data_IF_806418033541
#
_entry.id   IF_806418033541
#
_cell.length_a   1.000
_cell.length_b   1.000
_cell.length_c   1.000
_cell.angle_alpha   90.00
_cell.angle_beta   90.00
_cell.angle_gamma   90.00
#
_symmetry.space_group_name_H-M   'P 1'
#
loop_
_entity.id
_entity.type
_entity.pdbx_description
1 polymer ?
#
# COMPACT_ATOMS: atom_id res chain seq x y z
N UNK A 1 24.22 -10.05 -12.23
CA UNK A 1 23.26 -11.42 -11.28
C UNK A 1 21.93 -10.80 -11.56
N UNK A 2 21.53 -11.98 -11.14
CA UNK A 2 19.49 -11.28 -11.55
C UNK A 2 19.28 -10.38 -10.16
N UNK A 3 18.15 -9.75 -10.59
CA UNK A 3 18.58 -8.76 -9.37
C UNK A 3 17.32 -8.99 -8.62
N UNK A 4 17.21 -8.68 -7.04
CA UNK A 4 16.25 -9.11 -5.90
C UNK A 4 14.89 -8.33 -6.20
N UNK A 5 13.83 -9.03 -6.07
CA UNK A 5 12.39 -8.69 -6.78
C UNK A 5 11.99 -8.28 -5.28
N UNK A 6 11.16 -7.05 -4.99
CA UNK A 6 10.53 -7.02 -4.05
C UNK A 6 9.15 -6.60 -4.83
N UNK A 7 7.59 -7.27 -4.43
CA UNK A 7 6.43 -6.92 -4.22
C UNK A 7 6.19 -5.42 -3.35
N UNK A 8 5.42 -4.70 -3.86
CA UNK A 8 5.31 -4.02 -2.98
C UNK A 8 3.72 -3.50 -2.81
N UNK A 9 2.83 -3.84 -2.08
CA UNK A 9 1.87 -3.28 -1.74
C UNK A 9 1.24 -2.26 -0.57
N UNK A 10 0.26 -1.60 -0.16
CA UNK A 10 -0.49 -0.57 0.46
C UNK A 10 -1.70 -0.39 0.72
N UNK A 11 -3.14 -0.44 1.44
CA UNK A 11 -3.99 -0.13 1.71
C UNK A 11 -4.66 -1.27 1.30
N UNK A 12 -4.58 -2.30 2.27
CA UNK A 12 -5.69 -3.51 1.50
C UNK A 12 -6.96 -3.34 2.37
N UNK A 13 -7.01 -3.23 3.54
CA UNK A 13 -8.43 -2.70 4.52
C UNK A 13 -9.04 -3.92 4.20
N UNK A 14 -8.68 -4.91 4.38
CA UNK A 14 -9.35 -6.22 4.65
C UNK A 14 -9.25 -6.74 6.04
N UNK A 15 -10.72 -6.88 6.76
CA UNK A 15 -11.89 -7.00 5.69
C UNK A 15 -12.40 -6.16 5.65
N UNK A 16 -12.30 -5.00 6.15
CA UNK A 16 -13.31 -3.74 6.60
C UNK A 16 -14.19 -2.98 4.64
N UNK A 17 -13.09 -3.11 3.81
CA UNK A 17 -13.22 -2.51 2.56
C UNK A 17 -13.41 -3.74 1.44
N UNK A 18 -12.73 -4.45 1.72
CA UNK A 18 -12.27 -5.86 0.92
C UNK A 18 -12.44 -7.00 1.56
N UNK A 19 -13.58 -8.49 1.01
CA UNK A 19 -13.14 -9.22 1.93
C UNK A 19 -12.14 -10.38 2.34
N UNK A 20 -11.29 -10.32 1.08
CA UNK A 20 -10.71 -11.30 0.88
C UNK A 20 -9.51 -10.11 -0.08
N UNK A 21 -8.15 -10.82 -0.61
CA UNK A 21 -6.88 -10.30 -0.91
C UNK A 21 -7.84 -10.63 -2.73
N UNK A 22 -7.54 -9.34 -3.23
CA UNK A 22 -7.89 -9.93 -4.62
C UNK A 22 -6.91 -10.98 -5.24
N UNK A 23 -7.03 -11.67 -6.47
CA UNK A 23 -6.61 -12.88 -7.08
C UNK A 23 -5.64 -12.07 -8.35
N UNK A 24 -5.97 -10.91 -8.43
CA UNK A 24 -5.09 -10.21 -9.50
C UNK A 24 -3.82 -9.46 -9.11
N UNK A 25 -3.69 -9.44 -7.23
CA UNK A 25 -2.72 -8.87 -6.10
C UNK A 25 -1.29 -10.17 -6.48
N UNK A 26 -2.39 -11.25 -6.26
CA UNK A 26 -1.27 -12.60 -6.09
C UNK A 26 -0.40 -12.78 -7.34
N UNK A 27 -1.20 -12.87 -8.71
CA UNK A 27 -0.82 -12.76 -9.91
C UNK A 27 0.03 -11.80 -10.10
N UNK A 28 -0.01 -10.26 -9.88
CA UNK A 28 1.01 -9.56 -10.24
C UNK A 28 2.40 -9.48 -9.25
N UNK A 29 2.38 -10.44 -8.27
CA UNK A 29 3.41 -10.32 -7.04
C UNK A 29 3.87 -11.81 -7.43
N UNK A 30 3.56 -12.75 -8.22
CA UNK A 30 3.83 -14.00 -8.54
C UNK A 30 5.54 -14.18 -8.56
N UNK A 31 5.98 -15.15 -8.10
CA UNK A 31 7.45 -14.78 -8.08
C UNK A 31 8.38 -13.94 -7.79
N UNK A 32 7.82 -12.99 -6.76
CA UNK A 32 9.30 -11.85 -6.40
C UNK A 32 9.27 -12.78 -5.22
N UNK A 33 11.09 -12.40 -4.57
CA UNK A 33 11.40 -12.96 -3.62
C UNK A 33 11.33 -12.44 -2.08
N UNK A 34 10.45 -11.24 -1.87
CA UNK A 34 10.11 -10.88 -0.79
C UNK A 34 8.64 -9.86 -1.45
N UNK A 35 8.12 -9.98 -0.02
CA UNK A 35 6.82 -8.61 0.45
C UNK A 35 6.94 -7.71 0.77
N UNK A 36 6.63 -6.48 0.88
CA UNK A 36 6.50 -5.33 1.26
C UNK A 36 4.99 -4.56 1.48
N UNK A 37 4.37 -4.51 2.77
CA UNK A 37 3.08 -4.02 2.97
C UNK A 37 3.24 -2.88 4.04
N UNK A 38 2.74 -1.57 3.18
CA UNK A 38 3.14 -0.38 3.46
C UNK A 38 1.76 0.31 4.42
N UNK A 39 1.41 -0.68 5.29
CA UNK A 39 0.27 -0.61 6.02
C UNK A 39 -1.11 -0.64 5.69
N UNK A 40 -2.18 0.10 6.96
CA UNK A 40 -3.60 -0.02 6.35
C UNK A 40 -4.07 -1.87 6.14
N UNK A 41 -3.53 -2.39 6.88
CA UNK A 41 -4.37 -4.22 6.94
C UNK A 41 -5.43 -4.59 7.64
N UNK A 42 -5.99 -3.86 8.31
CA UNK A 42 -6.91 -3.79 9.82
C UNK A 42 -7.19 -5.53 9.96
N UNK A 43 -6.64 -6.68 9.65
CA UNK A 43 -6.45 -7.84 10.22
C UNK A 43 -5.39 -8.61 9.68
N UNK A 44 -3.90 -8.71 10.42
CA UNK A 44 -3.12 -9.71 10.23
C UNK A 44 -3.00 -11.08 9.46
N UNK A 45 -4.38 -11.63 9.65
CA UNK A 45 -4.84 -12.68 8.54
C UNK A 45 -4.60 -12.25 7.00
N UNK A 46 -4.88 -11.13 7.02
CA UNK A 46 -4.94 -10.71 5.10
C UNK A 46 -3.94 -10.98 4.72
N UNK A 47 -2.61 -11.38 5.88
CA UNK A 47 -1.39 -11.43 5.03
C UNK A 47 -1.21 -13.42 4.62
N UNK A 48 -1.65 -13.84 5.15
CA UNK A 48 -1.59 -15.03 4.67
C UNK A 48 -1.44 -15.60 3.09
N UNK A 49 -2.81 -15.34 2.10
CA UNK A 49 -2.23 -15.68 1.12
C UNK A 49 -0.94 -14.83 0.35
N UNK A 50 -0.53 -13.67 0.98
CA UNK A 50 1.00 -13.26 0.70
C UNK A 50 2.07 -14.06 0.89
N UNK A 51 1.81 -14.28 2.29
CA UNK A 51 3.30 -15.00 3.00
C UNK A 51 2.88 -16.50 1.74
N UNK A 52 1.88 -17.08 1.46
CA UNK A 52 2.18 -18.38 0.23
C UNK A 52 3.10 -18.00 -0.78
N UNK A 53 2.97 -16.95 -1.22
CA UNK A 53 4.12 -16.42 -2.61
C UNK A 53 5.62 -16.10 -1.84
N UNK A 54 5.78 -15.27 -0.83
CA UNK A 54 7.21 -14.97 -0.41
C UNK A 54 6.66 -14.61 0.59
N UNK A 55 8.18 -14.65 1.68
CA UNK A 55 8.43 -13.76 2.98
C UNK A 55 7.52 -12.30 3.23
N UNK A 56 6.88 -12.17 4.02
CA UNK A 56 6.06 -10.94 4.24
C UNK A 56 6.22 -9.82 5.29
N UNK A 57 6.91 -8.73 4.81
CA UNK A 57 6.92 -7.99 6.25
C UNK A 57 5.71 -6.29 6.34
N UNK A 58 5.56 -6.21 6.95
CA UNK A 58 4.26 -5.05 7.35
C UNK A 58 4.37 -4.34 8.58
N UNK A 59 4.00 -2.64 8.23
CA UNK A 59 3.85 -2.33 8.83
C UNK A 59 2.60 -2.02 9.57
N UNK A 60 1.98 -1.38 10.60
CA UNK A 60 0.85 -0.26 10.97
C UNK A 60 0.73 0.77 10.04
N UNK A 61 -0.65 0.85 9.82
CA UNK A 61 -1.56 1.90 9.33
C UNK A 61 -1.85 2.96 10.09
N UNK A 62 -2.47 4.01 9.80
CA UNK A 62 -3.33 4.80 10.64
C UNK A 62 -4.61 4.57 10.91
N UNK A 63 -5.58 3.58 10.97
CA UNK A 63 -6.65 3.10 11.36
C UNK A 63 -6.61 2.87 12.78
N UNK A 64 -5.12 2.11 13.13
CA UNK A 64 -5.42 1.30 14.85
C UNK A 64 -5.85 2.41 16.13
N UNK A 65 -7.16 2.74 15.23
CA UNK A 65 -8.01 3.71 16.25
C UNK A 65 -8.55 2.42 17.13
N UNK A 66 -8.31 0.64 16.81
CA UNK A 66 -8.54 0.15 17.28
C UNK A 66 -7.29 -0.67 18.49
N UNK A 67 -6.70 -0.60 18.56
CA UNK A 67 -4.78 -0.60 18.89
C UNK A 67 -5.39 -1.31 20.59
N UNK A 68 -7.00 -0.58 20.77
CA UNK A 68 -7.77 -0.67 22.09
C UNK A 68 -8.11 -2.06 22.40
N UNK A 69 -8.27 -3.12 21.13
CA UNK A 69 -9.16 -4.40 21.12
C UNK A 69 -8.98 -5.43 20.47
N UNK A 70 -7.71 -6.10 20.02
CA UNK A 70 -7.18 -7.06 20.25
C UNK A 70 -5.44 -7.55 19.22
N UNK A 71 -4.65 -6.34 19.12
CA UNK A 71 -3.84 -6.86 17.67
C UNK A 71 -3.32 -6.33 17.05
N UNK A 72 -3.95 -4.62 16.93
CA UNK A 72 -3.41 -3.98 16.30
C UNK A 72 -1.93 -3.45 16.45
N UNK A 73 -1.78 -3.60 17.76
CA UNK A 73 -0.23 -3.65 18.28
C UNK A 73 0.97 -4.96 17.76
N UNK A 74 0.63 -6.07 16.63
CA UNK A 74 1.38 -6.80 16.74
C UNK A 74 2.20 -6.06 15.50
N UNK A 75 2.11 -5.21 14.47
CA UNK A 75 2.54 -4.71 13.78
C UNK A 75 3.58 -3.50 14.08
N UNK A 76 4.86 -3.36 13.68
CA UNK A 76 5.72 -2.05 13.87
C UNK A 76 5.40 -0.83 13.14
N UNK A 77 5.78 0.25 13.21
CA UNK A 77 5.67 1.71 12.56
C UNK A 77 6.61 1.83 11.32
N UNK A 78 7.76 1.11 11.45
CA UNK A 78 8.70 1.31 10.63
C UNK A 78 9.35 0.31 10.65
N UNK A 79 9.93 -0.52 9.75
CA UNK A 79 10.54 -1.76 9.02
C UNK A 79 12.10 -1.02 8.75
N UNK A 80 13.45 -1.49 8.87
CA UNK A 80 14.21 -1.14 7.84
C UNK A 80 14.88 -2.49 8.04
N UNK A 81 15.45 -3.14 6.13
CA UNK A 81 15.98 -4.10 5.62
C UNK A 81 17.52 -3.93 5.10
N UNK A 82 17.97 -4.82 4.70
CA UNK A 82 19.31 -4.69 3.82
C UNK A 82 18.95 -6.10 2.91
N UNK A 83 18.52 -5.44 1.53
CA UNK A 83 18.52 -6.23 0.46
C UNK A 83 19.04 -5.63 -0.63
N UNK A 84 19.81 -6.71 -1.39
CA UNK A 84 20.61 -6.86 -2.09
C UNK A 84 21.69 -5.24 -2.34
N UNK A 85 22.17 -5.00 -0.98
CA UNK A 85 23.28 -3.82 -1.56
C UNK A 85 22.72 -2.74 -0.72
N UNK A 86 21.29 -2.52 -0.33
CA UNK A 86 20.48 -1.25 -0.21
C UNK A 86 19.56 -1.24 0.97
N UNK A 87 20.08 -0.29 1.50
CA UNK A 87 19.07 0.35 3.02
C UNK A 87 17.51 0.66 2.79
N UNK A 88 16.86 -0.70 2.81
CA UNK A 88 14.87 -0.20 2.23
C UNK A 88 14.23 -0.15 3.79
N UNK A 89 13.61 1.26 3.41
CA UNK A 89 12.97 1.42 4.87
C UNK A 89 11.56 1.34 4.04
N UNK A 90 10.50 0.69 5.39
CA UNK A 90 8.84 0.35 5.09
C UNK A 90 8.48 1.25 6.33
N UNK A 91 7.14 2.50 5.73
CA UNK A 91 6.74 2.96 6.67
C UNK A 91 5.65 3.18 6.00
N UNK A 92 4.19 3.23 6.84
CA UNK A 92 2.70 3.81 6.21
C UNK A 92 3.08 5.32 5.62
N UNK A 93 4.03 6.09 6.46
CA UNK A 93 4.21 7.95 6.15
C UNK A 93 2.93 8.70 6.74
N UNK A 94 1.95 8.19 7.68
CA UNK A 94 1.10 9.28 8.07
C UNK A 94 2.06 9.91 9.47
N UNK A 95 1.83 11.03 10.33
CA UNK A 95 2.16 11.37 11.26
C UNK A 95 2.04 10.67 12.66
N UNK A 96 2.93 10.16 13.29
CA UNK A 96 2.36 9.58 14.49
C UNK A 96 1.45 10.52 15.60
N UNK A 97 0.80 9.51 16.37
CA UNK A 97 -0.15 10.65 17.62
C UNK A 97 -0.88 10.78 17.15
N UNK A 98 -1.54 12.14 18.26
CA UNK A 98 -2.68 12.57 18.01
C UNK A 98 -2.25 13.69 17.28
N UNK A 99 -1.30 14.40 16.63
CA UNK A 99 -1.25 15.55 16.04
C UNK A 99 -1.44 14.67 14.16
N UNK A 100 -1.32 13.11 14.29
CA UNK A 100 -1.38 12.67 12.90
C UNK A 100 -3.25 13.00 12.59
N UNK A 101 -3.50 12.33 14.08
CA UNK A 101 -5.12 12.22 13.83
C UNK A 101 -5.78 13.79 13.35
N UNK A 102 -5.48 14.57 14.19
CA UNK A 102 -5.54 16.14 13.51
C UNK A 102 -5.26 16.31 12.29
N UNK A 103 -4.13 16.07 11.68
CA UNK A 103 -3.82 16.74 10.66
C UNK A 103 -4.18 15.89 9.46
N UNK A 104 -4.53 14.74 9.82
CA UNK A 104 -5.53 13.47 8.92
C UNK A 104 -7.29 14.25 8.55
N UNK A 105 -7.47 15.03 9.56
CA UNK A 105 -8.85 15.30 9.30
C UNK A 105 -8.76 16.72 8.39
N UNK A 106 -8.13 17.32 8.57
CA UNK A 106 -7.26 18.62 7.66
C UNK A 106 -7.31 18.17 6.37
N UNK A 107 -6.43 17.16 6.26
CA UNK A 107 -6.07 16.53 4.58
C UNK A 107 -7.43 15.85 4.14
N UNK A 108 -8.41 15.57 4.99
CA UNK A 108 -9.56 15.14 4.53
C UNK A 108 -10.61 16.02 4.34
N UNK A 109 -10.87 17.30 5.23
CA UNK A 109 -11.42 18.31 5.35
C UNK A 109 -11.02 18.91 3.71
N UNK A 110 -9.73 19.34 3.02
CA UNK A 110 -9.00 20.14 2.33
C UNK A 110 -9.52 19.09 0.67
N UNK A 111 -9.16 18.04 1.08
CA UNK A 111 -9.54 16.75 -0.30
C UNK A 111 -10.79 17.19 -0.67
N UNK A 112 -11.94 17.32 0.85
CA UNK A 112 -13.38 17.57 0.04
C UNK A 112 -14.05 18.67 -0.16
N UNK A 113 -13.08 19.42 0.23
CA UNK A 113 -13.02 21.08 -0.67
C UNK A 113 -12.00 21.25 -1.80
N UNK A 114 -11.26 19.97 -2.33
CA UNK A 114 -10.90 20.15 -3.30
C UNK A 114 -9.49 21.24 -3.34
N UNK A 115 -9.08 21.38 -2.13
CA UNK A 115 -7.91 23.03 -1.97
C UNK A 115 -6.61 21.63 -2.69
N UNK A 116 -6.78 20.37 -2.21
CA UNK A 116 -5.68 19.54 -2.04
C UNK A 116 -6.14 18.29 -2.77
N UNK A 117 -4.94 18.03 -4.04
CA UNK A 117 -4.74 16.88 -5.04
C UNK A 117 -4.05 15.59 -4.07
N UNK A 118 -4.21 14.44 -4.44
CA UNK A 118 -3.34 12.89 -3.79
C UNK A 118 -2.22 12.96 -4.19
N UNK A 119 -1.18 13.49 -5.19
CA UNK A 119 -0.14 13.93 -5.40
C UNK A 119 0.29 14.83 -4.67
N UNK A 120 -0.04 15.84 -4.14
CA UNK A 120 0.56 17.04 -3.20
C UNK A 120 0.56 16.08 -1.96
N UNK A 121 -0.38 15.35 -1.89
CA UNK A 121 -0.27 14.35 -0.36
C UNK A 121 1.21 14.02 -0.40
N UNK A 122 1.50 12.94 -1.67
CA UNK A 122 2.37 12.11 -1.61
C UNK A 122 3.94 12.91 -1.93
N UNK A 123 4.04 13.86 -2.31
CA UNK A 123 4.84 14.64 -2.09
C UNK A 123 5.04 15.40 -0.71
N UNK A 124 4.21 15.81 0.06
CA UNK A 124 4.46 16.14 1.17
C UNK A 124 4.99 15.10 2.29
N UNK A 125 4.92 13.98 1.83
CA UNK A 125 4.97 12.71 2.73
C UNK A 125 6.30 12.65 2.10
N UNK A 126 6.89 12.47 1.28
CA UNK A 126 8.16 12.06 0.51
C UNK A 126 8.96 12.80 0.78
N UNK A 127 8.77 14.40 0.85
CA UNK A 127 9.57 15.31 1.15
C UNK A 127 9.62 15.43 2.82
N UNK A 128 9.21 15.07 3.84
CA UNK A 128 9.02 14.57 5.09
C UNK A 128 9.74 13.63 5.31
N UNK A 129 9.52 12.22 4.48
CA UNK A 129 10.33 11.08 4.88
C UNK A 129 11.93 11.04 4.73
N UNK A 130 12.24 11.81 3.76
CA UNK A 130 13.62 12.03 3.24
C UNK A 130 14.43 12.40 4.19
N UNK A 131 14.41 13.13 4.95
CA UNK A 131 15.58 13.79 5.67
C UNK A 131 15.17 13.27 7.08
N UNK A 132 14.24 12.64 7.49
CA UNK A 132 14.19 11.93 8.61
C UNK A 132 14.74 10.44 8.87
N UNK A 133 15.22 10.44 7.39
CA UNK A 133 16.03 8.60 7.33
C UNK A 133 16.96 9.24 6.07
N UNK A 134 17.94 9.80 6.66
CA UNK A 134 18.97 10.20 5.82
C UNK A 134 19.87 9.08 5.06
N UNK A 135 19.79 7.30 5.76
CA UNK A 135 20.56 6.72 5.37
C UNK A 135 19.69 5.20 4.81
N UNK A 136 18.62 5.87 4.23
CA UNK A 136 17.78 5.06 3.54
C UNK A 136 18.19 5.02 2.29
N UNK A 137 18.45 4.48 1.47
CA UNK A 137 18.55 4.36 -0.07
C UNK A 137 17.23 4.13 -0.67
N UNK A 138 16.25 3.20 -0.30
CA UNK A 138 14.19 3.28 -0.70
C UNK A 138 13.98 3.26 0.37
N UNK A 139 12.87 4.54 0.47
CA UNK A 139 11.81 4.55 1.53
C UNK A 139 10.19 3.79 0.73
N UNK A 140 9.94 2.60 1.26
CA UNK A 140 8.54 2.53 1.11
C UNK A 140 7.53 2.77 1.94
N UNK A 141 6.55 4.02 1.06
CA UNK A 141 5.55 4.25 1.84
C UNK A 141 3.61 4.04 1.49
N UNK A 142 2.57 4.30 2.26
CA UNK A 142 1.19 4.37 1.90
C UNK A 142 0.39 5.94 1.92
N UNK A 143 -0.92 5.02 2.51
CA UNK A 143 -1.53 6.31 3.10
C UNK A 143 -2.57 7.36 2.39
N UNK A 144 -1.68 7.67 1.26
CA UNK A 144 -2.54 8.32 0.39
C UNK A 144 -3.12 7.97 -0.79
N UNK A 145 -3.06 6.18 -0.98
CA UNK A 145 -3.91 5.53 -1.85
C UNK A 145 -3.34 5.64 -2.85
N UNK A 146 -2.41 6.39 -3.65
CA UNK A 146 -1.99 7.20 -4.87
C UNK A 146 -0.61 6.90 -5.22
N UNK A 147 -0.68 6.09 -6.14
CA UNK A 147 0.94 5.79 -6.71
C UNK A 147 1.75 6.85 -6.75
N UNK A 148 3.10 6.64 -6.45
CA UNK A 148 4.02 7.69 -6.43
C UNK A 148 5.87 7.30 -6.46
N UNK A 149 5.89 7.42 -7.09
CA UNK A 149 7.75 7.05 -7.42
C UNK A 149 8.21 8.48 -8.00
N UNK A 150 9.32 8.69 -6.51
CA UNK A 150 10.38 10.00 -6.59
C UNK A 150 11.50 9.97 -6.32
N UNK A 151 12.69 10.33 -7.02
CA UNK A 151 14.02 10.59 -6.18
C UNK A 151 13.98 11.52 -5.81
N UNK A 152 14.92 11.75 -4.38
CA UNK A 152 15.19 13.02 -3.51
C UNK A 152 16.64 12.49 -3.54
N UNK A 153 17.45 13.50 -4.08
CA UNK A 153 18.62 13.11 -4.04
C UNK A 153 18.99 11.54 -4.39
N UNK A 154 20.01 10.83 -3.21
CA UNK A 154 20.08 9.82 -3.72
C UNK A 154 18.98 8.61 -3.12
N UNK A 155 18.07 9.15 -2.52
CA UNK A 155 17.17 8.30 -2.25
C UNK A 155 15.88 7.89 -3.23
N UNK A 156 15.17 6.80 -3.34
CA UNK A 156 14.35 6.23 -3.93
C UNK A 156 12.94 6.14 -3.23
N UNK A 157 12.16 6.93 -3.67
CA UNK A 157 10.65 7.47 -2.39
C UNK A 157 9.44 6.58 -3.38
N UNK A 158 9.01 5.62 -2.90
CA UNK A 158 7.55 4.70 -3.26
C UNK A 158 6.76 4.52 -2.72
N UNK A 159 5.44 5.01 -3.06
CA UNK A 159 4.46 4.67 -2.68
C UNK A 159 3.58 3.53 -3.65
N UNK A 160 3.37 2.65 -3.88
CA UNK A 160 2.81 1.64 -4.43
C UNK A 160 1.23 1.59 -5.18
N UNK A 161 0.45 2.79 -3.99
CA UNK A 161 -0.74 3.04 -4.27
C UNK A 161 -1.82 2.09 -3.54
N UNK A 162 -3.16 1.57 -3.81
CA UNK A 162 -3.80 1.21 -2.66
C UNK A 162 -4.08 -0.02 -3.36
N UNK A 163 -4.51 -1.26 -2.81
CA UNK A 163 -5.25 -2.20 -3.38
C UNK A 163 -6.65 -2.32 -3.23
N UNK A 164 -7.16 -1.48 -1.82
CA UNK A 164 -8.32 -1.34 -1.98
C UNK A 164 -8.56 0.51 -2.12
N UNK A 165 -8.76 0.81 -3.91
CA UNK A 165 -9.01 1.54 -4.23
C UNK A 165 -10.57 2.14 -3.93
N UNK A 166 -10.75 3.78 -3.66
CA UNK A 166 -12.14 4.08 -4.54
C UNK A 166 -12.52 3.89 -6.15
N UNK A 167 -13.94 3.66 -6.24
CA UNK A 167 -14.96 3.71 -7.56
C UNK A 167 -14.10 4.66 -8.47
N UNK A 168 -13.22 5.55 -8.13
CA UNK A 168 -13.03 6.45 -8.79
C UNK A 168 -11.17 6.64 -9.02
N UNK A 169 -10.62 5.43 -8.91
CA UNK A 169 -9.03 4.65 -8.26
C UNK A 169 -8.75 3.86 -8.69
N UNK A 170 -7.73 3.66 -9.88
CA UNK A 170 -6.90 2.29 -10.21
C UNK A 170 -6.11 1.51 -9.03
N UNK A 171 -6.92 0.60 -8.50
CA UNK A 171 -5.88 -0.46 -7.99
C UNK A 171 -4.40 -0.13 -7.99
N UNK A 172 -3.38 -0.48 -7.56
CA UNK A 172 -2.28 -0.60 -7.70
C UNK A 172 -1.71 -1.61 -6.66
N UNK A 173 -0.65 -2.42 -7.40
CA UNK A 173 0.75 -2.45 -6.75
C UNK A 173 2.14 -2.36 -6.78
N UNK A 174 3.06 -3.17 -7.13
CA UNK A 174 4.59 -2.26 -7.22
C UNK A 174 5.53 -3.28 -7.42
N UNK A 175 6.68 -3.18 -8.53
CA UNK A 175 7.44 -4.06 -8.66
C UNK A 175 8.87 -3.44 -8.71
N UNK A 176 9.69 -3.69 -7.61
CA UNK A 176 11.35 -2.90 -6.70
C UNK A 176 11.95 -4.26 -7.38
N UNK A 177 12.66 -3.60 -8.42
CA UNK A 177 14.02 -4.82 -8.66
C UNK A 177 15.22 -3.73 -7.75
N UNK A 178 15.85 -4.64 -7.19
CA UNK A 178 17.17 -4.27 -6.49
C UNK A 178 18.14 -4.98 -6.83
N UNK A 179 19.35 -4.42 -7.42
CA UNK A 179 20.52 -5.04 -7.66
C UNK A 179 21.80 -3.57 -7.04
N UNK A 180 23.46 -4.50 -7.47
CA UNK A 180 24.19 -3.60 -6.50
C UNK A 180 23.94 -2.28 -7.18
N UNK A 181 23.57 -1.01 -6.53
CA UNK A 181 23.67 0.39 -7.01
C UNK A 181 22.63 0.99 -7.98
N UNK A 182 21.47 -0.29 -8.03
CA UNK A 182 20.43 -0.23 -9.12
C UNK A 182 19.56 -0.53 -8.29
N UNK A 183 18.13 0.71 -8.54
CA UNK A 183 17.11 0.42 -7.84
C UNK A 183 15.75 0.90 -8.80
N UNK A 184 15.21 -0.03 -9.12
CA UNK A 184 13.80 0.23 -10.28
C UNK A 184 12.64 -0.15 -10.01
N UNK A 185 11.30 0.56 -10.27
CA UNK A 185 10.07 0.63 -9.96
C UNK A 185 9.06 0.60 -10.99
N UNK A 186 8.25 -0.87 -10.77
CA UNK A 186 7.01 -0.40 -11.90
C UNK A 186 6.11 -0.59 -11.19
N UNK A 187 5.02 0.26 -11.67
CA UNK A 187 4.35 0.40 -10.66
C UNK A 187 2.96 -0.43 -12.02
N UNK A 188 2.34 -1.46 -11.07
CA UNK A 188 1.01 -2.55 -11.85
C UNK A 188 -0.48 -2.12 -11.50
N UNK A 189 -1.27 -1.54 -12.71
CA UNK A 189 -2.35 -1.38 -12.24
C UNK A 189 -2.81 -2.68 -12.41
N UNK A 190 -3.91 -3.11 -11.09
CA UNK A 190 -4.68 -4.25 -11.02
C UNK A 190 -5.93 -4.31 -11.92
N UNK A 191 -6.10 -5.03 -12.80
CA UNK A 191 -7.48 -5.39 -13.59
C UNK A 191 -8.42 -5.62 -12.09
N UNK A 192 -9.45 -5.31 -11.95
CA UNK A 192 -10.99 -5.11 -11.33
C UNK A 192 -11.50 -6.75 -12.41
N UNK A 193 -12.05 -7.43 -11.96
CA UNK A 193 -12.88 -8.71 -12.91
C UNK A 193 -14.18 -7.23 -12.96
N UNK A 194 -14.39 -7.25 -14.08
CA UNK A 194 -15.31 -6.52 -14.26
C UNK A 194 -16.88 -7.37 -14.27
N UNK A 195 -17.54 -6.81 -12.55
CA UNK A 195 -18.55 -7.37 -11.97
C UNK A 195 -19.57 -7.32 -13.06
N UNK A 196 -20.34 -7.84 -14.15
CA UNK A 196 -21.18 -8.62 -14.55
C UNK A 196 -22.39 -8.39 -14.27
N UNK A 197 -22.75 -7.20 -14.10
CA UNK A 197 -24.42 -7.09 -13.58
C UNK A 197 -25.17 -7.19 -14.29
N UNK A 198 -25.19 -8.69 -14.46
CA UNK A 198 -26.39 -9.54 -14.91
C UNK A 198 -27.49 -9.62 -13.77
N UNK A 199 -28.22 -8.65 -14.14
CA UNK A 199 -29.50 -8.54 -13.08
C UNK A 199 -30.68 -9.76 -13.70
N UNK A 200 -30.37 -10.71 -12.65
CA UNK A 200 -31.40 -12.08 -12.51
C UNK A 200 -33.12 -11.40 -13.37
N UNK A 201 -33.18 -12.00 -14.93
CA UNK A 201 -34.16 -12.09 -15.05
C UNK A 201 -35.43 -13.01 -14.60
N UNK A 202 -36.06 -12.21 -13.64
CA UNK A 202 -36.91 -13.41 -13.27
C UNK A 202 -38.10 -13.84 -14.68
N UNK A 203 -38.10 -14.57 -14.85
CA UNK A 203 -38.67 -15.60 -15.96
C UNK A 203 -39.99 -15.41 -15.31
N UNK A 204 -41.05 -14.67 -15.28
CA UNK A 204 -42.55 -15.00 -15.21
C UNK A 204 -43.45 -15.92 -16.03
N UNK A 205 -43.20 -16.82 -15.80
CA UNK A 205 -44.15 -17.98 -15.88
C UNK A 205 -45.74 -17.92 -15.48
N UNK A 206 -46.27 -16.83 -15.58
CA UNK A 206 -47.65 -17.38 -15.33
C UNK A 206 -48.47 -17.49 -17.10
N UNK A 207 -49.09 -19.28 -16.90
CA UNK A 207 -49.90 -19.43 -17.59
C UNK A 207 -50.16 -20.66 -17.19
N UNK A 208 -51.93 -20.69 -16.81
CA UNK A 208 -52.75 -21.09 -17.22
C UNK A 208 -53.18 -22.80 -16.39
#
# INVERSE_FOLDING_TARGET
>A
MPGFVVGLLSDTHIPRRLRRMPPAVLEALDGVDLILHAGDVDDPAALEPLRALAPVYAVRGNIHIQDFSDGGAALPAVVTLQIAGHRVLLTHGHHPGVLGFFLKGLDVFAQCVRLTDKGQTNWRIARRLAPLYPEADVIVFGHSHWPHVERIGRQLLVNPGAVCATSSEQPTVARLCLSEGVSEVDIIPLTQPQVSNQTPTFCNSTQR
#
